data_IF_707925546748
#
_entry.id   IF_707925546748
#
_cell.length_a   1.000
_cell.length_b   1.000
_cell.length_c   1.000
_cell.angle_alpha   90.00
_cell.angle_beta   90.00
_cell.angle_gamma   90.00
#
_symmetry.space_group_name_H-M   'P 1'
#
loop_
_entity.id
_entity.type
_entity.pdbx_description
1 polymer ?
#
# COMPACT_ATOMS: atom_id res chain seq x y z
N UNK A 1 81.45 21.53 30.19
CA UNK A 1 80.43 20.89 31.32
C UNK A 1 78.89 21.96 31.13
N UNK A 2 78.14 21.59 30.33
CA UNK A 2 76.96 21.83 29.76
C UNK A 2 75.81 21.35 30.63
N UNK A 3 75.28 22.17 31.19
CA UNK A 3 73.84 21.93 32.30
C UNK A 3 73.42 23.58 31.94
N UNK A 4 72.64 23.96 31.25
CA UNK A 4 71.65 24.82 31.45
C UNK A 4 70.70 24.51 30.89
N UNK A 5 69.56 23.56 31.25
CA UNK A 5 68.41 23.13 30.78
C UNK A 5 67.41 24.48 31.80
N UNK A 6 66.67 25.07 30.77
CA UNK A 6 66.17 26.01 31.73
C UNK A 6 64.71 25.16 32.09
N UNK A 7 64.09 25.60 32.74
CA UNK A 7 63.06 25.30 33.73
C UNK A 7 61.63 24.48 32.61
N UNK A 8 62.06 23.50 32.57
CA UNK A 8 60.49 22.81 31.77
C UNK A 8 59.23 23.45 32.38
N UNK A 9 58.33 24.45 31.31
CA UNK A 9 56.73 24.97 31.65
C UNK A 9 55.61 23.67 31.33
N UNK A 10 55.68 22.65 32.18
CA UNK A 10 54.47 21.91 31.59
C UNK A 10 52.59 22.37 31.48
N UNK A 11 52.45 22.77 30.23
CA UNK A 11 51.01 23.35 29.86
C UNK A 11 50.01 22.41 30.77
N UNK A 12 49.27 23.59 30.88
CA UNK A 12 48.05 23.18 31.61
C UNK A 12 47.19 21.62 31.53
N UNK A 13 46.69 21.24 32.11
CA UNK A 13 45.94 20.09 31.38
C UNK A 13 44.85 20.09 30.88
N UNK A 14 45.15 19.59 29.58
CA UNK A 14 43.94 19.71 28.28
C UNK A 14 42.63 19.01 29.13
N UNK A 15 41.44 19.49 29.57
CA UNK A 15 40.22 19.04 29.69
C UNK A 15 39.37 18.49 27.95
N UNK A 16 39.85 16.91 28.51
CA UNK A 16 39.90 15.90 27.62
C UNK A 16 37.37 16.16 27.27
N UNK A 17 36.85 16.83 27.11
CA UNK A 17 35.23 16.64 26.93
C UNK A 17 35.34 15.66 25.75
N UNK A 18 34.21 14.68 26.76
CA UNK A 18 33.71 13.25 25.67
C UNK A 18 32.70 13.99 25.05
N UNK A 19 32.14 15.05 25.32
CA UNK A 19 31.29 14.94 24.48
C UNK A 19 31.55 15.51 22.95
N UNK A 20 32.03 14.96 22.31
CA UNK A 20 32.14 14.95 20.49
C UNK A 20 30.50 15.06 19.77
N UNK A 21 30.41 16.42 19.17
CA UNK A 21 29.22 16.32 18.66
C UNK A 21 28.51 15.53 17.65
N UNK A 22 29.66 14.75 17.41
CA UNK A 22 29.06 13.48 16.82
C UNK A 22 27.96 11.99 17.49
N UNK A 23 27.75 12.42 18.53
CA UNK A 23 26.88 11.63 19.05
C UNK A 23 25.20 12.11 18.55
N UNK A 24 25.23 13.77 18.51
CA UNK A 24 23.99 14.18 18.34
C UNK A 24 23.52 13.98 16.31
N UNK A 25 24.59 13.58 15.86
CA UNK A 25 24.39 13.50 14.60
C UNK A 25 24.10 11.75 14.26
N UNK A 26 24.66 10.64 15.24
CA UNK A 26 24.61 9.60 15.07
C UNK A 26 22.84 9.35 15.86
N UNK A 27 23.07 9.86 16.43
CA UNK A 27 21.56 9.63 17.37
C UNK A 27 20.18 10.45 16.17
N UNK A 28 20.29 11.34 15.99
CA UNK A 28 19.32 11.48 15.08
C UNK A 28 19.13 10.92 13.56
N UNK A 29 20.56 10.87 13.13
CA UNK A 29 20.55 9.52 12.30
C UNK A 29 20.21 8.02 12.70
N UNK A 30 20.27 8.01 13.70
CA UNK A 30 18.80 6.52 13.71
C UNK A 30 17.80 6.66 14.44
N UNK A 31 17.46 7.79 15.46
CA UNK A 31 15.80 8.14 15.04
C UNK A 31 15.40 8.14 13.73
N UNK A 32 15.90 8.91 12.63
CA UNK A 32 15.52 8.88 11.37
C UNK A 32 15.52 7.47 10.47
N UNK A 33 15.91 6.78 10.78
CA UNK A 33 16.22 5.03 10.21
C UNK A 33 15.04 4.61 11.01
N UNK A 34 15.04 4.53 12.57
CA UNK A 34 13.95 4.07 12.91
C UNK A 34 12.56 4.18 12.57
N UNK A 35 12.27 5.55 12.32
CA UNK A 35 11.59 6.23 11.56
C UNK A 35 10.89 5.69 10.23
N UNK A 36 11.93 5.66 9.25
CA UNK A 36 11.76 5.38 8.05
C UNK A 36 11.20 3.70 8.24
N UNK A 37 12.08 2.88 8.69
CA UNK A 37 11.93 1.59 9.23
C UNK A 37 9.94 1.27 9.72
N UNK A 38 9.78 1.76 10.70
CA UNK A 38 8.54 1.72 11.42
C UNK A 38 7.21 2.64 9.94
N UNK A 39 7.28 3.51 9.60
CA UNK A 39 6.57 3.56 8.28
C UNK A 39 6.79 2.78 7.36
N UNK A 40 7.97 1.81 6.93
CA UNK A 40 7.47 0.69 5.66
C UNK A 40 6.66 -0.47 6.47
N UNK A 41 7.36 -0.46 7.64
CA UNK A 41 6.81 -1.77 8.68
C UNK A 41 4.68 -1.32 8.37
N UNK A 42 4.63 -0.49 9.15
CA UNK A 42 3.14 0.26 9.04
C UNK A 42 2.30 -0.19 7.67
N UNK A 43 2.88 0.61 6.53
CA UNK A 43 2.78 0.32 5.75
C UNK A 43 2.09 -0.91 5.31
N UNK A 44 3.31 -2.03 5.37
CA UNK A 44 2.84 -3.15 4.78
C UNK A 44 2.23 -4.49 6.09
N UNK A 45 2.36 -3.96 6.92
CA UNK A 45 0.83 -4.10 7.62
C UNK A 45 -0.34 -3.88 7.17
N UNK A 46 -0.65 -2.62 7.47
CA UNK A 46 -1.89 -2.46 6.88
C UNK A 46 -2.29 -2.36 5.31
N UNK A 47 -1.58 -2.92 4.48
CA UNK A 47 -1.33 -3.54 3.06
C UNK A 47 -1.58 -4.23 3.53
N UNK A 48 -1.25 -5.25 4.20
CA UNK A 48 -2.12 -7.05 4.26
C UNK A 48 -3.35 -7.08 5.19
N UNK A 49 -3.31 -6.18 6.00
CA UNK A 49 -4.41 -5.96 6.84
C UNK A 49 -5.55 -5.55 6.07
N UNK A 50 -5.21 -4.82 4.83
CA UNK A 50 -6.48 -3.90 4.20
C UNK A 50 -6.96 -5.12 3.34
N UNK A 51 -6.06 -6.28 2.86
CA UNK A 51 -6.20 -7.28 1.51
C UNK A 51 -7.11 -8.00 2.42
N UNK A 52 -6.77 -8.50 3.46
CA UNK A 52 -7.04 -9.78 4.47
C UNK A 52 -9.00 -9.34 4.69
N UNK A 53 -8.81 -7.63 5.17
CA UNK A 53 -10.42 -7.12 5.37
C UNK A 53 -11.44 -7.18 4.10
N UNK A 54 -10.65 -6.90 2.85
CA UNK A 54 -11.20 -6.56 2.08
C UNK A 54 -11.66 -8.16 1.77
N UNK A 55 -11.16 -8.86 1.25
CA UNK A 55 -11.50 -10.52 1.47
C UNK A 55 -12.33 -11.22 2.20
N UNK A 56 -12.30 -10.48 3.42
CA UNK A 56 -13.33 -11.04 4.64
C UNK A 56 -14.80 -10.79 3.86
N UNK A 57 -14.55 -9.26 3.94
CA UNK A 57 -15.88 -8.22 3.40
C UNK A 57 -16.47 -8.89 2.16
N UNK A 58 -15.86 -9.43 0.87
CA UNK A 58 -16.18 -9.96 -0.34
C UNK A 58 -16.84 -11.02 -0.11
N UNK A 59 -16.94 -12.16 0.63
CA UNK A 59 -18.19 -12.86 0.80
C UNK A 59 -19.61 -12.52 1.51
N UNK A 60 -19.21 -11.45 2.45
CA UNK A 60 -20.45 -11.32 2.86
C UNK A 60 -21.36 -10.13 2.08
N UNK A 61 -20.56 -9.30 1.06
CA UNK A 61 -21.05 -8.57 0.38
C UNK A 61 -21.46 -9.13 -0.79
N UNK A 62 -21.52 -10.45 -1.39
CA UNK A 62 -21.30 -11.59 -2.29
C UNK A 62 -22.55 -12.13 -2.13
N UNK A 63 -23.07 -12.18 -0.45
CA UNK A 63 -24.08 -12.73 -0.39
C UNK A 63 -25.21 -11.98 -0.19
N UNK A 64 -24.93 -10.79 -0.43
CA UNK A 64 -26.25 -9.28 0.06
C UNK A 64 -26.73 -9.57 -1.38
N UNK A 65 -28.43 -8.89 -1.71
CA UNK A 65 -29.21 -8.63 -2.42
C UNK A 65 -28.58 -7.45 -3.47
N UNK A 66 -27.34 -6.85 -3.29
CA UNK A 66 -26.64 -6.36 -4.47
C UNK A 66 -25.21 -6.74 -4.48
N UNK A 67 -24.80 -8.45 -4.37
CA UNK A 67 -23.80 -8.98 -4.40
C UNK A 67 -23.12 -8.27 -4.95
N UNK A 68 -23.27 -8.13 -6.47
CA UNK A 68 -22.43 -8.04 -7.70
C UNK A 68 -22.29 -6.71 -7.61
N UNK A 69 -22.99 -5.80 -7.42
CA UNK A 69 -22.60 -4.01 -7.18
C UNK A 69 -21.41 -4.12 -6.15
N UNK A 70 -21.99 -4.36 -5.04
CA UNK A 70 -21.06 -4.12 -3.91
C UNK A 70 -19.83 -4.67 -4.35
N UNK A 71 -19.46 -5.84 -4.96
CA UNK A 71 -18.39 -6.27 -5.30
C UNK A 71 -17.45 -5.47 -6.44
N UNK A 72 -18.20 -5.26 -7.13
CA UNK A 72 -17.64 -4.34 -8.61
C UNK A 72 -17.21 -3.07 -8.08
N UNK A 73 -18.31 -2.25 -6.62
CA UNK A 73 -18.00 -0.85 -6.11
C UNK A 73 -16.64 -1.29 -5.05
N UNK A 74 -15.97 -2.48 -4.26
CA UNK A 74 -15.08 -3.02 -3.83
C UNK A 74 -13.84 -2.53 -4.77
N UNK A 75 -14.06 -3.17 -6.24
CA UNK A 75 -12.90 -3.27 -6.75
C UNK A 75 -12.59 -1.60 -7.29
N UNK A 76 -13.65 -0.91 -7.76
CA UNK A 76 -13.54 0.69 -7.98
C UNK A 76 -12.41 1.18 -7.13
N UNK A 77 -13.11 0.85 -5.58
CA UNK A 77 -12.68 1.80 -4.28
C UNK A 77 -11.13 1.46 -4.01
N UNK A 78 -10.38 0.24 -4.60
CA UNK A 78 -9.38 -0.27 -4.57
C UNK A 78 -8.48 0.13 -5.56
N UNK A 79 -8.96 0.29 -6.64
CA UNK A 79 -8.53 0.83 -8.08
C UNK A 79 -7.93 2.30 -8.07
N UNK A 80 -9.48 2.80 -7.33
CA UNK A 80 -8.87 4.69 -7.00
C UNK A 80 -8.01 4.91 -5.89
N UNK A 81 -7.73 3.98 -4.85
CA UNK A 81 -7.21 3.99 -3.98
C UNK A 81 -5.34 3.74 -4.39
N UNK A 82 -5.21 3.42 -5.74
CA UNK A 82 -3.74 2.91 -6.20
C UNK A 82 -3.48 3.57 -7.15
N UNK A 83 -4.60 3.84 -8.05
CA UNK A 83 -4.01 4.29 -9.32
C UNK A 83 -4.58 6.12 -9.76
N UNK A 84 -5.08 6.51 -8.43
CA UNK A 84 -6.10 7.78 -8.56
C UNK A 84 -7.34 7.80 -8.81
N UNK A 85 -8.32 8.87 -8.27
CA UNK A 85 -9.01 8.92 -8.53
C UNK A 85 -9.48 9.23 -9.99
N UNK A 86 -8.59 10.17 -10.62
CA UNK A 86 -9.58 11.01 -11.36
C UNK A 86 -8.90 10.09 -12.58
N UNK A 87 -7.83 8.86 -12.43
CA UNK A 87 -7.61 7.93 -13.65
C UNK A 87 -8.51 6.72 -13.73
N UNK A 88 -9.89 6.67 -12.44
CA UNK A 88 -10.52 5.34 -12.21
C UNK A 88 -12.00 5.57 -12.34
N UNK A 89 -12.61 7.10 -11.57
CA UNK A 89 -13.93 7.69 -11.62
C UNK A 89 -14.55 7.59 -12.52
N UNK A 90 -13.71 7.78 -13.56
CA UNK A 90 -14.82 8.37 -15.21
C UNK A 90 -14.90 6.84 -15.45
N UNK A 91 -14.12 5.60 -15.21
CA UNK A 91 -14.10 4.33 -15.77
C UNK A 91 -15.56 3.89 -16.30
N UNK A 92 -16.23 3.15 -16.86
CA UNK A 92 -17.58 2.60 -16.93
C UNK A 92 -17.54 1.64 -18.05
N UNK A 93 -18.47 0.79 -17.75
CA UNK A 93 -18.53 -1.04 -18.75
C UNK A 93 -17.35 -1.01 -19.17
N UNK A 94 -17.24 -0.84 -20.55
CA UNK A 94 -15.87 -1.38 -21.58
C UNK A 94 -14.60 -0.88 -20.99
N UNK A 95 -14.61 0.51 -20.87
CA UNK A 95 -13.36 1.26 -20.36
C UNK A 95 -12.98 0.56 -18.58
N UNK A 96 -13.64 0.14 -17.77
CA UNK A 96 -13.80 -0.26 -16.93
C UNK A 96 -12.97 -1.80 -16.42
N UNK A 97 -13.49 -2.81 -17.46
CA UNK A 97 -12.99 -3.89 -17.56
C UNK A 97 -12.02 -3.92 -18.47
N UNK A 98 -11.63 -3.04 -19.46
CA UNK A 98 -10.20 -2.73 -20.32
C UNK A 98 -9.28 -2.80 -18.90
N UNK A 99 -9.34 -1.43 -18.14
CA UNK A 99 -8.69 -1.32 -16.99
C UNK A 99 -8.54 -2.45 -16.44
N UNK A 100 -8.94 -3.25 -15.70
CA UNK A 100 -9.12 -4.46 -14.86
C UNK A 100 -7.89 -5.49 -15.57
N UNK A 101 -8.28 -6.07 -16.31
CA UNK A 101 -7.71 -6.18 -17.76
C UNK A 101 -5.94 -5.98 -17.92
N UNK A 102 -5.79 -4.87 -17.66
CA UNK A 102 -4.48 -3.91 -18.22
C UNK A 102 -3.86 -4.45 -16.71
N UNK A 103 -4.32 -3.88 -15.98
CA UNK A 103 -3.68 -4.31 -14.29
C UNK A 103 -3.46 -5.99 -14.29
N UNK A 104 -3.91 -6.54 -14.85
CA UNK A 104 -3.96 -8.11 -14.24
C UNK A 104 -3.97 -9.06 -15.27
N UNK A 105 -3.19 -9.22 -15.73
CA UNK A 105 -3.34 -10.28 -17.35
C UNK A 105 -3.60 -11.79 -17.46
N UNK A 106 -3.76 -12.36 -15.97
CA UNK A 106 -3.91 -13.50 -15.61
C UNK A 106 -5.12 -14.22 -15.35
N UNK A 107 -6.14 -13.19 -15.20
CA UNK A 107 -7.63 -14.01 -15.81
C UNK A 107 -8.06 -12.73 -15.81
N UNK A 108 -8.56 -12.13 -17.08
CA UNK A 108 -9.16 -11.97 -17.83
C UNK A 108 -10.80 -11.85 -17.61
N UNK A 109 -11.13 -10.88 -17.01
CA UNK A 109 -12.74 -10.45 -17.60
C UNK A 109 -13.32 -10.39 -18.91
N UNK A 110 -14.32 -11.35 -19.01
CA UNK A 110 -14.76 -11.52 -20.50
C UNK A 110 -15.68 -10.50 -20.70
N UNK A 111 -16.22 -10.43 -22.48
CA UNK A 111 -16.97 -9.36 -22.75
C UNK A 111 -18.26 -9.90 -22.13
N UNK A 112 -18.70 -10.89 -21.74
CA UNK A 112 -19.95 -10.58 -21.34
C UNK A 112 -19.93 -10.37 -19.61
N UNK A 113 -18.80 -10.73 -18.95
CA UNK A 113 -18.53 -10.71 -17.54
C UNK A 113 -19.01 -8.77 -17.41
N UNK A 114 -18.54 -8.24 -18.84
CA UNK A 114 -17.98 -6.86 -18.70
C UNK A 114 -19.24 -5.85 -18.76
N UNK A 115 -20.05 -7.26 -19.95
CA UNK A 115 -21.65 -5.86 -19.63
C UNK A 115 -22.34 -6.33 -18.79
N UNK A 116 -22.46 -7.45 -17.98
CA UNK A 116 -23.07 -7.98 -17.05
C UNK A 116 -22.45 -6.89 -15.77
N UNK A 117 -21.09 -6.48 -15.90
CA UNK A 117 -20.92 -5.49 -14.50
C UNK A 117 -21.25 -3.98 -15.18
N UNK A 118 -21.41 -3.42 -16.24
CA UNK A 118 -21.88 -2.14 -17.06
C UNK A 118 -23.52 -1.94 -16.77
N UNK A 119 -24.31 -2.99 -16.80
CA UNK A 119 -25.48 -3.26 -16.97
C UNK A 119 -26.34 -3.70 -14.89
N UNK A 120 -25.21 -4.21 -14.29
CA UNK A 120 -25.73 -4.39 -13.22
C UNK A 120 -25.76 -2.86 -11.87
N UNK A 121 -24.55 -1.94 -12.64
CA UNK A 121 -24.65 -0.55 -12.24
C UNK A 121 -26.04 0.54 -12.15
N UNK A 122 -26.88 -0.51 -13.06
CA UNK A 122 -28.73 0.04 -13.50
C UNK A 122 -29.56 -0.78 -12.97
N UNK A 123 -29.13 -1.97 -12.40
CA UNK A 123 -30.27 -2.93 -11.95
C UNK A 123 -30.59 -2.98 -10.57
N UNK A 124 -31.18 -3.06 -10.10
CA UNK A 124 -31.22 -3.82 -8.43
C UNK A 124 -31.64 -5.22 -8.86
N UNK A 125 -30.11 -5.61 -9.23
CA UNK A 125 -30.25 -7.04 -9.42
C UNK A 125 -30.11 -8.34 -8.34
N UNK A 126 -30.86 -8.75 -7.54
CA UNK A 126 -31.11 -9.78 -6.78
C UNK A 126 -29.93 -10.90 -6.93
N UNK A 127 -29.96 -11.23 -8.51
CA UNK A 127 -28.90 -12.49 -8.87
C UNK A 127 -27.72 -13.03 -7.88
N UNK A 128 -27.73 -13.57 -8.05
CA UNK A 128 -26.51 -14.04 -6.91
C UNK A 128 -25.02 -14.02 -7.89
N UNK A 129 -24.27 -13.56 -6.81
CA UNK A 129 -22.93 -12.84 -7.53
C UNK A 129 -22.25 -14.52 -8.26
N UNK A 130 -21.78 -14.65 -9.46
CA UNK A 130 -21.21 -15.72 -10.21
C UNK A 130 -20.01 -16.33 -9.43
N UNK A 131 -20.16 -17.78 -8.84
CA UNK A 131 -19.03 -18.10 -8.16
C UNK A 131 -17.45 -17.89 -9.13
N UNK A 132 -17.44 -18.08 -10.42
CA UNK A 132 -16.35 -17.58 -11.40
C UNK A 132 -15.91 -16.27 -11.39
N UNK A 133 -17.22 -15.54 -11.17
CA UNK A 133 -16.80 -13.66 -10.97
C UNK A 133 -16.15 -13.70 -9.47
N UNK A 134 -17.06 -14.30 -8.91
CA UNK A 134 -16.16 -13.78 -7.16
C UNK A 134 -14.63 -14.15 -6.88
N UNK A 135 -14.31 -15.43 -7.73
CA UNK A 135 -13.11 -16.13 -7.37
C UNK A 135 -12.33 -15.15 -8.37
N UNK A 136 -12.34 -14.73 -9.86
CA UNK A 136 -11.65 -13.29 -10.67
C UNK A 136 -11.45 -12.41 -9.69
N UNK A 137 -12.38 -11.85 -9.08
CA UNK A 137 -12.45 -10.41 -8.02
C UNK A 137 -11.16 -11.09 -6.86
N UNK A 138 -11.38 -12.19 -6.04
CA UNK A 138 -10.72 -12.24 -5.30
C UNK A 138 -9.24 -12.40 -5.84
N UNK A 139 -9.14 -12.89 -6.37
CA UNK A 139 -7.54 -12.67 -7.56
C UNK A 139 -6.79 -11.57 -8.21
N UNK A 140 -7.84 -11.20 -8.48
CA UNK A 140 -7.34 -9.51 -8.77
C UNK A 140 -7.16 -8.74 -8.02
N UNK A 141 -8.21 -8.84 -6.77
CA UNK A 141 -7.25 -7.67 -5.19
C UNK A 141 -6.15 -8.84 -4.55
N UNK A 142 -6.16 -9.88 -4.92
CA UNK A 142 -5.17 -10.40 -4.11
C UNK A 142 -3.86 -10.03 -5.47
N UNK A 143 -4.00 -9.98 -6.79
CA UNK A 143 -2.57 -10.27 -7.36
C UNK A 143 -2.87 -8.75 -8.21
N UNK A 144 -3.19 -7.89 -8.24
CA UNK A 144 -2.83 -5.97 -8.37
C UNK A 144 -1.86 -5.40 -7.67
N UNK A 145 -0.57 -5.45 -8.48
CA UNK A 145 0.56 -4.91 -7.81
C UNK A 145 0.57 -3.38 -7.84
N UNK A 146 0.59 -2.60 -7.10
CA UNK A 146 1.28 -1.03 -6.94
C UNK A 146 2.34 -1.18 -7.55
#
# INVERSE_FOLDING_TARGET
>A
MIQDAGQLIEPPPVQFSPVTPGWYVSGALLVILLAVLAVLLIHRYLRNRYRRQALQQLETIAAGPQGLYEVNMLMKRIAMRNYGRDAVAALRGDEWVDFLNSVWKEAAFTPEEGKALSDELYRESSAAVPAAFLDKSKRWIKGHRR
#
